data_IF_718027192117
#
_entry.id   IF_718027192117
#
_cell.length_a   1.000
_cell.length_b   1.000
_cell.length_c   1.000
_cell.angle_alpha   90.00
_cell.angle_beta   90.00
_cell.angle_gamma   90.00
#
_symmetry.space_group_name_H-M   'P 1'
#
loop_
_entity.id
_entity.type
_entity.pdbx_description
1 polymer ?
#
# COMPACT_ATOMS: atom_id res chain seq x y z
N UNK A 1 -38.05 -2.82 -14.94
CA UNK A 1 -37.77 -2.06 -15.67
C UNK A 1 -36.05 -2.80 -15.82
N UNK A 2 -35.55 -3.90 -15.14
CA UNK A 2 -34.42 -4.42 -15.64
C UNK A 2 -34.40 -5.28 -16.61
N UNK A 3 -35.02 -6.25 -17.32
CA UNK A 3 -35.15 -6.28 -18.51
C UNK A 3 -34.96 -5.32 -19.44
N UNK A 4 -35.49 -4.07 -19.84
CA UNK A 4 -35.49 -3.31 -20.51
C UNK A 4 -34.01 -2.67 -21.04
N UNK A 5 -33.08 -2.93 -19.86
CA UNK A 5 -31.96 -2.53 -19.88
C UNK A 5 -30.90 -3.26 -20.41
N UNK A 6 -31.21 -5.05 -19.98
CA UNK A 6 -30.44 -5.84 -20.55
C UNK A 6 -30.43 -5.80 -21.97
N UNK A 7 -32.01 -5.93 -22.90
CA UNK A 7 -32.32 -6.20 -23.98
C UNK A 7 -31.97 -4.78 -25.02
N UNK A 8 -31.53 -3.63 -24.52
CA UNK A 8 -31.53 -2.56 -25.07
C UNK A 8 -29.63 -2.33 -25.01
N UNK A 9 -29.04 -3.49 -24.31
CA UNK A 9 -27.49 -3.38 -24.03
C UNK A 9 -27.37 -4.61 -25.25
N UNK A 10 -27.60 -5.51 -25.35
CA UNK A 10 -27.62 -6.64 -25.91
C UNK A 10 -28.11 -5.68 -27.48
N UNK A 11 -28.79 -5.51 -28.01
CA UNK A 11 -29.22 -4.85 -29.03
C UNK A 11 -28.23 -3.88 -29.93
N UNK A 12 -27.56 -2.94 -28.84
CA UNK A 12 -26.64 -2.37 -29.25
C UNK A 12 -25.55 -2.88 -29.78
N UNK A 13 -24.99 -4.06 -28.83
CA UNK A 13 -23.71 -5.08 -28.92
C UNK A 13 -23.98 -5.64 -30.50
N UNK A 14 -25.10 -6.62 -30.96
CA UNK A 14 -25.46 -6.64 -32.26
C UNK A 14 -25.73 -5.67 -33.06
N UNK A 15 -25.93 -4.62 -32.70
CA UNK A 15 -25.72 -4.36 -34.54
C UNK A 15 -24.42 -3.41 -33.92
N UNK A 16 -23.58 -3.11 -33.27
CA UNK A 16 -21.89 -2.87 -32.78
C UNK A 16 -21.50 -4.04 -33.83
N UNK A 17 -21.30 -5.33 -33.20
CA UNK A 17 -20.79 -6.29 -33.82
C UNK A 17 -20.92 -6.72 -35.68
N UNK A 18 -22.07 -6.84 -35.86
CA UNK A 18 -22.71 -6.38 -37.22
C UNK A 18 -22.23 -5.42 -38.30
N UNK A 19 -22.79 -4.38 -37.50
CA UNK A 19 -21.51 -3.31 -38.25
C UNK A 19 -19.97 -3.21 -38.41
N UNK A 20 -19.43 -3.86 -37.34
CA UNK A 20 -17.76 -3.96 -37.89
C UNK A 20 -17.58 -4.98 -38.95
N UNK A 21 -18.17 -6.37 -38.41
CA UNK A 21 -18.38 -7.34 -39.63
C UNK A 21 -18.10 -7.26 -41.05
N UNK A 22 -19.91 -6.52 -41.54
CA UNK A 22 -19.67 -6.05 -42.76
C UNK A 22 -18.89 -4.90 -43.21
N UNK A 23 -18.40 -3.91 -42.07
CA UNK A 23 -17.57 -2.86 -42.85
C UNK A 23 -15.74 -3.98 -43.43
N UNK A 24 -15.56 -4.77 -42.21
CA UNK A 24 -14.11 -5.24 -41.88
C UNK A 24 -13.96 -6.42 -43.72
N UNK A 25 -15.50 -6.84 -43.76
CA UNK A 25 -16.09 -7.34 -45.13
C UNK A 25 -15.67 -6.80 -46.22
N UNK A 26 -15.95 -5.56 -46.34
CA UNK A 26 -16.26 -4.62 -47.66
C UNK A 26 -14.86 -4.08 -47.38
N UNK A 27 -13.65 -3.59 -46.72
CA UNK A 27 -12.37 -3.36 -46.71
C UNK A 27 -11.34 -3.96 -47.29
N UNK A 28 -11.95 -5.51 -46.60
CA UNK A 28 -11.28 -6.56 -47.12
C UNK A 28 -10.97 -6.67 -48.42
N UNK A 29 -12.39 -6.45 -49.38
CA UNK A 29 -12.95 -6.74 -50.74
C UNK A 29 -13.05 -8.41 -50.92
N UNK A 30 -14.00 -8.77 -49.65
CA UNK A 30 -14.33 -9.99 -50.04
C UNK A 30 -15.80 -10.15 -49.68
N UNK A 31 -16.50 -8.88 -49.59
CA UNK A 31 -17.74 -8.32 -50.42
C UNK A 31 -18.09 -7.47 -50.90
N UNK A 32 -18.70 -7.38 -52.19
CA UNK A 32 -18.60 -5.74 -52.62
C UNK A 32 -19.54 -4.99 -51.97
N UNK A 33 -19.10 -4.11 -51.88
CA UNK A 33 -19.93 -2.98 -50.78
C UNK A 33 -19.06 -1.65 -51.85
N UNK A 34 -20.67 -0.89 -52.12
CA UNK A 34 -20.21 0.78 -52.75
C UNK A 34 -19.74 1.41 -51.69
N UNK A 35 -18.44 2.10 -52.40
CA UNK A 35 -17.54 3.06 -51.67
C UNK A 35 -18.48 4.12 -50.61
N UNK A 36 -19.40 4.79 -51.12
CA UNK A 36 -20.36 5.34 -50.20
C UNK A 36 -20.98 4.58 -48.92
N UNK A 37 -21.66 3.87 -49.18
CA UNK A 37 -21.77 2.92 -48.29
C UNK A 37 -20.84 2.63 -47.03
N UNK A 38 -19.44 1.93 -47.82
CA UNK A 38 -18.58 1.71 -46.87
C UNK A 38 -18.06 2.94 -45.83
N UNK A 39 -18.10 3.99 -46.82
CA UNK A 39 -17.77 5.09 -45.79
C UNK A 39 -18.57 5.48 -44.82
N UNK A 40 -20.00 5.53 -44.75
CA UNK A 40 -20.59 5.69 -44.12
C UNK A 40 -20.94 4.48 -42.63
N UNK A 41 -20.59 3.36 -43.44
CA UNK A 41 -20.19 2.26 -42.29
C UNK A 41 -18.75 2.12 -41.57
N UNK A 42 -18.02 2.31 -42.35
CA UNK A 42 -16.66 3.17 -41.49
C UNK A 42 -16.78 4.41 -40.25
N UNK A 43 -17.61 5.13 -40.63
CA UNK A 43 -17.37 6.50 -40.15
C UNK A 43 -18.83 6.07 -38.21
N UNK A 44 -19.58 5.40 -39.14
CA UNK A 44 -20.14 4.72 -37.59
C UNK A 44 -19.94 4.01 -36.77
N UNK A 45 -19.41 2.97 -37.23
CA UNK A 45 -18.16 2.36 -36.49
C UNK A 45 -17.12 3.00 -35.88
N UNK A 46 -16.40 4.24 -36.05
CA UNK A 46 -15.63 4.89 -35.12
C UNK A 46 -16.15 5.76 -34.43
N UNK A 47 -17.60 6.35 -34.41
CA UNK A 47 -18.62 6.54 -33.75
C UNK A 47 -18.87 5.79 -32.34
N UNK A 48 -19.03 4.51 -32.85
CA UNK A 48 -19.70 3.52 -31.73
C UNK A 48 -18.42 3.39 -30.96
N UNK A 49 -17.24 2.73 -31.46
CA UNK A 49 -16.28 2.72 -31.18
C UNK A 49 -15.85 3.54 -29.83
N UNK A 50 -15.82 5.22 -30.07
CA UNK A 50 -15.44 6.00 -29.66
C UNK A 50 -16.42 6.03 -28.05
N UNK A 51 -17.46 6.06 -28.64
CA UNK A 51 -19.05 6.14 -27.70
C UNK A 51 -19.23 4.56 -26.84
N UNK A 52 -17.97 3.80 -27.17
CA UNK A 52 -17.91 2.45 -26.31
C UNK A 52 -16.97 3.02 -25.12
N UNK A 53 -15.82 3.39 -26.07
CA UNK A 53 -14.76 3.42 -25.37
C UNK A 53 -14.73 4.14 -23.52
N UNK A 54 -15.20 5.85 -24.43
CA UNK A 54 -15.84 6.92 -23.28
C UNK A 54 -16.72 5.76 -22.30
N UNK A 55 -17.54 5.41 -22.59
CA UNK A 55 -18.82 4.43 -21.97
C UNK A 55 -18.01 3.75 -20.51
N UNK A 56 -17.02 3.16 -21.17
CA UNK A 56 -16.26 1.66 -20.91
C UNK A 56 -15.31 2.53 -19.81
N UNK A 57 -14.38 3.90 -19.84
CA UNK A 57 -13.73 5.20 -19.07
C UNK A 57 -14.90 5.29 -18.17
N UNK A 58 -16.07 5.87 -18.59
CA UNK A 58 -16.82 6.34 -17.12
C UNK A 58 -17.52 5.01 -16.40
N UNK A 59 -18.00 4.37 -17.11
CA UNK A 59 -18.39 3.12 -15.98
C UNK A 59 -17.19 2.09 -15.21
N UNK A 60 -16.06 2.15 -15.51
CA UNK A 60 -15.02 1.67 -14.76
C UNK A 60 -14.11 1.96 -14.05
N UNK A 61 -14.49 2.01 -13.13
CA UNK A 61 -13.41 3.04 -11.87
C UNK A 61 -11.86 2.61 -11.75
N UNK A 62 -11.62 2.93 -13.40
CA UNK A 62 -10.20 2.66 -13.84
C UNK A 62 -9.03 3.49 -12.45
N UNK A 63 -8.91 4.02 -12.05
CA UNK A 63 -8.60 4.71 -10.94
C UNK A 63 -8.98 4.30 -9.48
N UNK A 64 -9.56 3.38 -9.62
CA UNK A 64 -10.55 2.82 -8.28
C UNK A 64 -10.44 3.96 -7.08
N UNK A 65 -11.66 4.34 -6.56
CA UNK A 65 -11.56 4.94 -4.48
C UNK A 65 -10.59 4.45 -4.23
N UNK A 66 -9.70 5.51 -3.83
CA UNK A 66 -8.59 4.73 -3.34
C UNK A 66 -8.54 4.49 -1.51
N UNK A 67 -9.46 3.31 -1.70
CA UNK A 67 -9.67 2.71 -0.22
C UNK A 67 -8.27 2.18 0.54
N UNK A 68 -8.25 2.77 1.67
CA UNK A 68 -7.03 0.99 2.38
C UNK A 68 -7.69 -0.05 1.89
N UNK A 69 -6.47 -0.94 1.56
CA UNK A 69 -6.87 -2.20 1.47
C UNK A 69 -8.40 -2.76 3.04
N UNK A 70 -8.60 -3.76 1.99
CA UNK A 70 -9.99 -4.27 3.08
C UNK A 70 -9.36 -4.93 4.07
N UNK A 71 -10.05 -4.39 5.23
CA UNK A 71 -9.24 -4.88 6.74
C UNK A 71 -8.31 -4.42 7.42
N UNK A 72 -7.38 -3.50 6.58
CA UNK A 72 -5.87 -2.49 6.99
C UNK A 72 -6.49 -1.96 8.31
N UNK A 73 -7.83 -1.34 8.42
CA UNK A 73 -8.09 -0.37 9.72
C UNK A 73 -8.07 -1.36 10.79
N UNK A 74 -7.70 -2.57 10.91
CA UNK A 74 -7.37 -3.50 12.45
C UNK A 74 -6.08 -3.15 12.82
N UNK A 75 -5.07 -3.04 11.60
CA UNK A 75 -3.45 -2.69 11.83
C UNK A 75 -3.05 -1.36 12.06
N UNK A 76 -4.21 -0.61 11.23
CA UNK A 76 -3.52 1.01 11.14
C UNK A 76 -3.52 1.41 12.94
N UNK A 77 -2.67 2.45 12.84
CA UNK A 77 -2.74 3.13 14.55
C UNK A 77 -0.74 2.94 14.77
N UNK A 78 -0.82 3.83 16.23
CA UNK A 78 0.36 3.42 16.92
C UNK A 78 0.81 2.55 17.67
N UNK A 79 2.08 2.38 17.04
CA UNK A 79 2.78 1.01 17.60
C UNK A 79 4.09 1.37 18.58
N UNK A 80 4.34 0.04 19.36
CA UNK A 80 5.83 0.38 20.35
C UNK A 80 6.48 -1.16 19.98
N UNK A 81 7.49 -1.25 19.07
CA UNK A 81 8.27 -2.02 18.29
C UNK A 81 9.25 -2.23 19.55
N UNK A 82 9.72 -3.49 20.03
CA UNK A 82 10.68 -3.98 20.34
C UNK A 82 11.54 -4.92 20.00
N UNK A 83 12.50 -4.51 19.48
CA UNK A 83 13.72 -4.64 18.79
C UNK A 83 14.86 -6.01 20.29
N UNK A 84 14.99 -7.30 19.49
CA UNK A 84 15.31 -8.33 20.11
C UNK A 84 16.80 -7.98 19.03
N UNK A 85 18.02 -7.89 19.17
CA UNK A 85 19.04 -8.36 18.79
C UNK A 85 19.91 -8.74 19.70
N UNK A 86 20.96 -9.37 19.48
CA UNK A 86 21.73 -10.26 20.28
C UNK A 86 23.38 -8.93 20.96
N UNK A 87 23.65 -7.64 20.06
CA UNK A 87 24.35 -6.99 20.52
C UNK A 87 23.56 -5.72 21.42
N UNK A 88 22.18 -5.66 20.65
CA UNK A 88 21.62 -4.22 21.65
C UNK A 88 20.03 -4.52 21.12
N UNK A 89 19.26 -4.06 22.38
CA UNK A 89 18.15 -3.97 22.02
C UNK A 89 17.68 -2.86 22.36
N UNK A 90 16.44 -2.51 21.30
CA UNK A 90 15.82 -1.20 21.04
C UNK A 90 14.26 -0.97 21.22
N UNK A 91 14.00 0.11 21.43
CA UNK A 91 12.21 -0.23 21.13
C UNK A 91 12.63 1.19 19.91
N UNK A 92 11.31 1.17 19.39
CA UNK A 92 10.76 1.97 18.35
C UNK A 92 9.26 2.62 18.20
N UNK A 93 8.86 3.77 18.28
CA UNK A 93 7.45 4.05 18.08
C UNK A 93 7.61 3.88 16.69
N UNK A 94 6.74 3.23 16.10
CA UNK A 94 5.95 2.47 14.78
C UNK A 94 4.64 3.64 14.41
N UNK A 95 4.30 4.51 13.40
CA UNK A 95 2.88 4.69 12.67
C UNK A 95 3.10 3.77 11.73
N UNK A 96 1.90 3.10 11.61
CA UNK A 96 0.93 2.37 10.30
C UNK A 96 -0.14 3.28 9.88
N UNK A 97 -0.04 3.64 8.67
CA UNK A 97 -1.29 4.65 7.91
C UNK A 97 -1.14 4.05 6.86
N UNK A 98 -2.66 4.86 6.08
CA UNK A 98 -2.58 4.83 4.60
C UNK A 98 -2.52 6.11 4.32
N UNK A 99 -1.61 6.46 3.19
CA UNK A 99 -1.40 7.74 2.72
C UNK A 99 -2.34 8.29 1.37
N UNK A 100 -3.43 8.64 1.41
CA UNK A 100 -3.69 8.84 0.28
C UNK A 100 -3.21 9.86 -1.01
N UNK A 101 -2.08 10.64 -0.33
CA UNK A 101 -1.27 11.38 -1.34
C UNK A 101 -0.71 10.10 -2.25
N UNK A 102 0.19 9.19 -1.53
CA UNK A 102 1.32 8.28 -1.95
C UNK A 102 0.28 7.03 -2.81
N UNK A 103 -1.25 6.96 -2.51
CA UNK A 103 -1.68 5.66 -2.31
C UNK A 103 -1.91 4.33 -1.89
N UNK A 104 -0.90 4.53 -0.78
CA UNK A 104 -0.44 3.21 -0.50
C UNK A 104 -0.47 3.20 1.25
N UNK A 105 -0.23 1.84 1.70
CA UNK A 105 0.29 1.59 3.20
C UNK A 105 1.41 2.18 3.73
N UNK A 106 1.89 3.35 4.34
CA UNK A 106 3.15 3.77 4.77
C UNK A 106 3.48 3.46 6.12
N UNK A 107 4.23 2.74 6.23
CA UNK A 107 5.15 2.60 7.59
C UNK A 107 6.07 3.50 8.60
N UNK A 108 6.00 4.30 8.73
CA UNK A 108 7.66 4.89 9.71
C UNK A 108 7.63 4.60 11.00
N UNK A 109 9.20 4.62 11.64
CA UNK A 109 9.60 4.57 13.09
C UNK A 109 10.39 4.93 13.12
N UNK A 110 10.87 5.62 14.46
CA UNK A 110 11.89 6.10 15.12
C UNK A 110 12.17 5.20 16.16
N UNK A 111 13.34 4.85 16.34
CA UNK A 111 13.91 4.33 17.23
C UNK A 111 15.13 4.58 18.50
N UNK A 112 14.69 4.09 19.30
CA UNK A 112 15.65 4.34 20.66
C UNK A 112 16.18 3.47 21.00
N UNK A 113 17.54 3.67 22.25
CA UNK A 113 18.52 2.85 23.00
C UNK A 113 17.63 2.61 24.17
N UNK A 114 17.82 1.78 25.02
CA UNK A 114 17.22 1.52 26.42
C UNK A 114 17.00 2.67 27.51
N UNK A 115 18.11 3.73 27.05
CA UNK A 115 18.25 4.90 27.94
C UNK A 115 17.57 5.71 27.32
N UNK A 116 17.02 5.53 25.80
CA UNK A 116 15.73 6.62 25.90
C UNK A 116 16.72 7.11 24.47
N UNK A 117 18.39 7.11 24.41
CA UNK A 117 18.89 7.87 23.29
C UNK A 117 18.53 7.45 22.24
N UNK A 118 18.16 8.50 20.94
CA UNK A 118 17.57 8.17 19.44
C UNK A 118 18.68 7.33 19.23
N UNK A 119 18.28 6.38 18.28
CA UNK A 119 19.17 5.75 17.60
C UNK A 119 18.83 5.75 15.86
N UNK A 120 17.69 5.13 15.62
CA UNK A 120 18.04 5.63 13.87
C UNK A 120 16.37 5.82 13.91
N UNK A 121 15.95 6.49 12.45
CA UNK A 121 14.84 6.95 12.03
C UNK A 121 14.26 6.06 10.32
N UNK A 122 13.45 6.01 10.40
CA UNK A 122 13.09 5.15 9.52
C UNK A 122 11.66 4.79 8.55
N UNK A 123 11.77 4.70 7.28
CA UNK A 123 10.23 4.84 7.02
C UNK A 123 10.20 3.34 5.70
N UNK A 124 9.10 2.99 5.18
CA UNK A 124 8.74 2.36 4.35
C UNK A 124 9.05 3.06 2.87
N UNK A 125 9.20 2.30 2.04
CA UNK A 125 9.62 2.75 -0.01
C UNK A 125 8.72 2.02 -0.24
N UNK A 126 7.92 0.60 0.40
CA UNK A 126 6.57 -0.09 0.02
C UNK A 126 6.54 -1.04 0.86
N UNK A 127 5.22 -1.03 1.36
CA UNK A 127 4.08 -2.01 1.67
C UNK A 127 3.19 -2.81 1.18
N UNK A 128 2.97 -4.56 1.42
CA UNK A 128 2.48 -5.26 1.13
C UNK A 128 1.01 -5.72 2.50
N UNK A 129 0.07 -5.74 2.44
CA UNK A 129 -0.76 -6.16 3.24
C UNK A 129 -2.07 -7.19 2.70
N UNK A 130 -1.85 -8.30 3.58
CA UNK A 130 -2.07 -9.34 3.07
C UNK A 130 -3.95 -9.35 4.55
N UNK A 131 -4.89 -9.09 3.97
CA UNK A 131 -5.93 -8.94 5.27
C UNK A 131 -6.24 -10.29 5.19
N UNK A 132 -6.10 -11.64 4.61
CA UNK A 132 -6.68 -13.03 4.96
C UNK A 132 -5.55 -13.43 6.03
N UNK A 133 -4.20 -12.95 6.00
CA UNK A 133 -3.45 -13.47 6.69
C UNK A 133 -2.84 -12.41 8.16
N UNK A 134 -3.34 -11.35 7.89
CA UNK A 134 -2.83 -10.44 8.86
C UNK A 134 -1.44 -10.20 8.88
N UNK A 135 -1.00 -10.43 7.53
CA UNK A 135 0.53 -10.25 7.37
C UNK A 135 0.79 -8.72 6.87
N UNK A 136 2.13 -8.08 6.91
CA UNK A 136 2.35 -7.62 6.36
C UNK A 136 3.44 -7.70 6.27
N UNK A 137 4.47 -6.61 4.81
CA UNK A 137 5.74 -7.02 4.48
C UNK A 137 5.78 -5.31 3.68
N UNK A 138 7.26 -5.43 4.47
CA UNK A 138 7.34 -4.18 3.75
C UNK A 138 9.31 -3.61 3.36
N UNK A 139 9.34 -2.80 2.80
CA UNK A 139 10.80 -2.48 2.19
C UNK A 139 11.09 -1.20 3.18
N UNK A 140 12.07 -1.26 3.25
CA UNK A 140 12.38 0.53 4.44
C UNK A 140 13.69 0.59 4.14
N UNK A 141 13.79 2.76 4.10
CA UNK A 141 15.12 2.98 4.25
C UNK A 141 15.26 3.98 5.86
N UNK A 142 16.46 4.00 6.39
CA UNK A 142 16.37 4.88 7.13
C UNK A 142 18.02 5.61 7.53
N UNK A 143 17.73 6.35 8.54
CA UNK A 143 19.27 7.38 8.61
C UNK A 143 19.08 6.59 10.24
N UNK A 144 20.57 6.70 10.47
CA UNK A 144 21.42 5.85 11.71
C UNK A 144 22.06 7.17 11.87
N UNK A 145 21.58 7.05 13.54
CA UNK A 145 22.68 8.69 13.89
C UNK A 145 24.10 8.49 13.86
N UNK A 146 24.07 7.07 14.38
CA UNK A 146 25.73 6.90 14.79
C UNK A 146 26.48 6.87 13.69
N UNK A 147 25.86 6.36 12.36
CA UNK A 147 26.88 5.82 11.39
C UNK A 147 26.37 6.15 10.10
N UNK A 148 27.30 6.58 9.15
CA UNK A 148 26.93 7.05 7.67
C UNK A 148 26.79 6.12 6.44
N UNK A 149 26.57 4.54 7.06
CA UNK A 149 25.82 3.41 5.97
C UNK A 149 24.87 3.51 6.27
N UNK A 150 24.56 3.15 4.38
CA UNK A 150 23.14 3.01 4.03
C UNK A 150 22.43 2.11 5.01
N UNK A 151 21.12 2.35 5.50
CA UNK A 151 20.47 1.58 6.77
C UNK A 151 19.27 1.39 6.16
N UNK A 152 18.89 -0.02 5.17
CA UNK A 152 17.95 -0.32 3.96
C UNK A 152 17.67 -2.06 5.02
N UNK A 153 16.04 -2.14 4.32
CA UNK A 153 16.15 -3.60 4.61
C UNK A 153 14.78 -3.99 3.90
N UNK A 154 14.30 -4.99 5.17
CA UNK A 154 12.98 -5.55 4.19
C UNK A 154 12.64 -6.04 5.51
N UNK A 155 11.00 -5.76 5.88
CA UNK A 155 10.45 -6.62 6.92
C UNK A 155 9.41 -7.68 7.13
N UNK A 156 8.93 -8.14 8.17
CA UNK A 156 7.57 -9.00 7.90
C UNK A 156 6.93 -8.94 8.93
N UNK A 157 6.33 -8.47 9.52
CA UNK A 157 5.04 -8.43 10.37
C UNK A 157 4.15 -9.68 10.46
N UNK A 158 3.25 -10.04 11.15
CA UNK A 158 2.21 -11.13 11.61
C UNK A 158 1.21 -10.28 12.87
N UNK A 159 0.00 -9.81 12.15
CA UNK A 159 -0.32 -9.12 13.66
C UNK A 159 -1.83 -10.10 13.92
N UNK A 160 -2.14 -9.91 15.66
CA UNK A 160 -2.97 -10.92 16.36
C UNK A 160 -3.70 -10.47 16.39
N UNK A 161 -5.22 -10.48 16.60
CA UNK A 161 -6.26 -10.04 17.13
C UNK A 161 -6.37 -9.77 18.31
N UNK A 162 -6.17 -10.80 19.35
CA UNK A 162 -6.37 -11.09 20.89
C UNK A 162 -4.94 -11.84 21.41
N UNK A 163 -4.29 -11.43 22.20
CA UNK A 163 -4.55 -9.86 22.45
C UNK A 163 -4.05 -8.96 21.16
N UNK A 164 -4.38 -8.18 20.90
CA UNK A 164 -3.75 -6.94 19.83
C UNK A 164 -2.24 -6.40 19.86
N UNK A 165 -1.76 -7.47 18.64
CA UNK A 165 -0.63 -7.58 19.23
C UNK A 165 0.39 -7.65 17.39
N UNK A 166 1.08 -7.56 17.03
CA UNK A 166 2.38 -8.20 16.31
C UNK A 166 3.58 -8.88 16.20
N UNK A 167 4.04 -9.95 15.64
CA UNK A 167 5.40 -10.35 15.79
C UNK A 167 5.85 -10.52 14.74
N UNK A 168 7.11 -10.68 14.26
CA UNK A 168 7.78 -10.13 12.90
C UNK A 168 9.50 -10.44 12.92
N UNK A 169 10.05 -9.64 11.98
CA UNK A 169 11.14 -9.51 11.72
C UNK A 169 11.85 -8.58 10.42
N UNK A 170 13.10 -7.57 10.66
CA UNK A 170 13.80 -6.78 9.57
C UNK A 170 15.50 -7.93 9.55
N UNK A 171 15.24 -7.00 8.21
CA UNK A 171 17.06 -7.47 8.03
C UNK A 171 17.68 -5.90 7.81
N UNK A 172 18.58 -5.79 8.39
CA UNK A 172 19.39 -4.66 7.85
C UNK A 172 20.68 -4.53 7.04
N UNK A 173 20.85 -3.68 6.33
CA UNK A 173 21.78 -3.56 5.45
C UNK A 173 21.94 -2.80 4.19
N UNK A 174 22.51 -2.76 2.87
CA UNK A 174 22.28 -2.27 1.92
C UNK A 174 21.31 -2.83 1.07
N UNK A 175 19.61 -2.69 0.39
CA UNK A 175 18.98 -3.33 -0.26
C UNK A 175 19.28 -2.92 -1.89
N UNK A 176 19.97 -2.03 -2.22
CA UNK A 176 20.64 -2.05 -3.84
C UNK A 176 21.15 -2.80 -3.97
N UNK A 177 22.13 -3.34 -3.13
CA UNK A 177 23.50 -4.32 -3.28
C UNK A 177 22.98 -6.06 -2.61
N UNK A 178 21.53 -5.62 -2.31
CA UNK A 178 21.24 -7.27 -2.23
C UNK A 178 21.53 -7.66 -0.66
N UNK A 179 23.13 -6.92 -0.15
CA UNK A 179 23.89 -7.64 0.90
C UNK A 179 23.02 -7.31 2.57
N UNK A 180 21.68 -7.91 2.45
CA UNK A 180 21.30 -8.16 3.57
C UNK A 180 21.56 -9.19 4.93
N UNK A 181 21.64 -8.25 5.97
CA UNK A 181 22.62 -8.79 6.98
C UNK A 181 21.47 -8.98 8.11
N UNK A 182 22.05 -9.77 9.24
CA UNK A 182 21.28 -10.08 10.45
C UNK A 182 19.59 -10.30 10.12
N UNK A 183 18.41 -10.94 11.56
CA UNK A 183 17.15 -10.46 11.19
C UNK A 183 16.98 -10.89 12.48
N UNK A 184 17.16 -9.10 13.54
CA UNK A 184 16.83 -9.38 14.42
C UNK A 184 15.02 -9.48 14.82
N UNK A 185 13.96 -9.88 15.82
CA UNK A 185 13.19 -10.59 15.82
C UNK A 185 12.19 -9.18 16.57
N UNK A 186 11.45 -8.95 16.37
CA UNK A 186 10.49 -7.39 16.93
C UNK A 186 8.75 -7.68 17.11
N UNK A 187 8.35 -7.44 18.35
CA UNK A 187 7.89 -7.75 18.70
C UNK A 187 6.66 -5.92 19.13
N UNK A 188 5.41 -6.08 18.21
CA UNK A 188 4.48 -5.02 18.53
C UNK A 188 3.48 -5.08 19.79
N UNK A 189 3.20 -4.29 20.46
CA UNK A 189 2.17 -3.57 20.82
C UNK A 189 1.41 -2.35 20.51
N UNK A 190 0.06 -2.22 20.65
CA UNK A 190 -0.62 -0.84 20.52
C UNK A 190 -0.16 0.03 21.18
N UNK A 191 0.46 1.28 20.89
CA UNK A 191 0.52 2.35 22.03
C UNK A 191 -0.20 2.73 22.59
N UNK A 192 0.07 3.29 23.88
CA UNK A 192 -1.25 3.85 24.56
C UNK A 192 -1.61 5.33 24.28
N UNK A 193 -2.47 6.03 24.30
CA UNK A 193 -3.22 6.93 23.72
C UNK A 193 -2.57 8.04 24.04
N UNK A 194 -2.04 8.44 25.08
CA UNK A 194 -0.73 9.26 26.20
C UNK A 194 0.63 9.35 25.30
N UNK A 195 0.96 7.95 24.73
CA UNK A 195 2.08 8.17 24.47
C UNK A 195 1.69 9.04 23.29
N UNK A 196 0.90 7.77 22.10
CA UNK A 196 1.05 8.32 20.56
C UNK A 196 0.72 9.96 20.52
N UNK A 197 -0.25 10.33 20.95
CA UNK A 197 -0.18 12.05 21.52
C UNK A 197 1.02 12.53 21.99
N UNK A 198 2.19 12.44 22.93
CA UNK A 198 3.07 13.05 22.59
C UNK A 198 4.21 12.63 21.52
N UNK A 199 4.47 11.29 21.16
CA UNK A 199 5.24 10.65 20.06
C UNK A 199 5.29 11.46 18.59
N UNK A 200 3.59 11.59 18.69
CA UNK A 200 3.17 12.39 17.11
C UNK A 200 3.34 14.27 17.53
N UNK A 201 3.32 14.74 18.61
CA UNK A 201 3.70 16.26 18.92
C UNK A 201 4.46 16.70 18.58
N UNK A 202 4.57 17.95 17.84
CA UNK A 202 5.89 19.21 17.20
C UNK A 202 6.34 19.46 18.56
N UNK A 203 5.20 20.17 19.89
CA UNK A 203 5.98 20.53 20.81
C UNK A 203 6.37 19.76 22.04
N UNK A 204 6.30 18.10 21.52
CA UNK A 204 7.66 17.44 22.49
C UNK A 204 8.81 17.22 21.77
N UNK A 205 9.57 17.84 23.03
CA UNK A 205 11.26 17.83 22.78
C UNK A 205 11.46 16.02 22.21
N UNK A 206 12.59 16.15 21.82
CA UNK A 206 13.73 14.93 21.54
C UNK A 206 14.10 14.40 22.86
N UNK A 207 14.18 14.75 23.71
CA UNK A 207 14.41 14.13 25.12
C UNK A 207 13.26 13.65 25.99
N UNK A 208 12.37 14.85 25.81
CA UNK A 208 10.54 13.72 26.14
C UNK A 208 10.52 12.38 25.66
N UNK A 209 10.66 12.52 24.29
CA UNK A 209 10.25 11.55 23.23
C UNK A 209 11.47 10.00 24.06
N UNK A 210 13.01 10.79 23.95
CA UNK A 210 13.62 9.43 24.88
C UNK A 210 13.06 9.11 26.19
N UNK A 211 12.48 9.82 27.08
CA UNK A 211 12.29 9.76 28.44
C UNK A 211 10.61 8.76 28.08
N UNK A 212 9.95 8.88 27.20
CA UNK A 212 8.64 7.92 27.05
C UNK A 212 9.12 6.60 26.98
N UNK A 213 10.47 6.38 25.42
CA UNK A 213 10.54 5.15 24.43
C UNK A 213 11.86 4.51 25.81
N UNK A 214 12.56 5.27 26.72
CA UNK A 214 13.24 4.50 27.82
C UNK A 214 12.39 3.98 28.82
N UNK A 215 10.84 4.33 29.58
CA UNK A 215 9.95 3.88 30.23
C UNK A 215 9.35 2.51 29.65
N UNK A 216 9.22 2.69 28.77
CA UNK A 216 8.52 1.83 27.12
C UNK A 216 9.28 0.53 27.50
N UNK A 217 10.75 0.73 26.93
CA UNK A 217 11.71 0.12 27.32
C UNK A 217 11.68 -1.14 28.55
N UNK A 218 11.61 -0.13 29.83
CA UNK A 218 11.50 -0.65 31.34
C UNK A 218 10.36 -1.46 31.50
N UNK A 219 9.42 -1.01 31.00
CA UNK A 219 7.88 -2.04 30.98
C UNK A 219 7.93 -3.11 30.52
N UNK A 220 8.67 -3.61 29.22
CA UNK A 220 8.91 -4.48 28.26
C UNK A 220 9.29 -5.87 29.07
N UNK A 221 10.60 -5.23 29.56
CA UNK A 221 11.09 -6.19 30.37
C UNK A 221 10.71 -7.24 31.30
N UNK A 222 9.42 -6.62 32.29
CA UNK A 222 8.77 -7.10 33.36
C UNK A 222 7.85 -8.10 32.63
#
# INVERSE_FOLDING_TARGET
MKYARETLFYSVIVIFVLTATVTLLGVTHLIEVDAEYLKVLFSALVIELVASVIGLFKATDWFGKTVAPSGFSTIEGNWWQFIRHDRTNAVSFVTIQYSEEQQQVVINGDAYTADGEPFASWWSIGVSFNAATMELRYFYKGDHEAQDDDFSGVGYLHFNESPRSADGWYTSGNIEQLNLTDRPKVELRPAAETDAKSMSSQATTRQDKGAIAARIYAGWRK
#
